data_IF_281974799672
#
_entry.id   IF_281974799672
#
_cell.length_a   1.000
_cell.length_b   1.000
_cell.length_c   1.000
_cell.angle_alpha   90.00
_cell.angle_beta   90.00
_cell.angle_gamma   90.00
#
_symmetry.space_group_name_H-M   'P 1'
#
loop_
_entity.id
_entity.type
_entity.pdbx_description
1 polymer ?
#
# COMPACT_ATOMS: atom_id res chain seq x y z
N UNK A 1 -9.29 -10.57 4.25
CA UNK A 1 -8.16 -9.30 4.44
C UNK A 1 -7.47 -9.42 5.23
N UNK A 2 -5.99 -8.86 4.60
CA UNK A 2 -4.51 -8.83 5.26
C UNK A 2 -4.86 -7.73 5.90
N UNK A 3 -4.47 -8.25 7.82
CA UNK A 3 -4.79 -6.72 8.99
C UNK A 3 -3.92 -6.08 8.70
N UNK A 4 -3.20 -5.23 7.95
CA UNK A 4 -2.57 -4.16 7.03
C UNK A 4 -2.73 -3.65 6.28
N UNK A 5 -1.95 -2.43 6.64
CA UNK A 5 -2.36 -1.33 5.58
C UNK A 5 -0.88 -1.27 4.43
N UNK A 6 -1.46 -1.07 3.14
CA UNK A 6 -0.32 -1.12 2.23
C UNK A 6 -0.36 0.83 2.27
N UNK A 7 0.93 1.22 1.36
CA UNK A 7 1.17 2.37 1.65
C UNK A 7 2.01 2.58 0.45
N UNK A 8 1.22 3.13 -1.11
CA UNK A 8 2.17 2.97 -2.15
C UNK A 8 2.90 4.16 -2.79
N UNK A 9 4.33 3.87 -2.84
CA UNK A 9 5.52 4.76 -2.94
C UNK A 9 5.57 4.48 -4.75
N UNK A 10 5.84 5.58 -5.08
CA UNK A 10 6.07 6.46 -6.28
C UNK A 10 7.34 6.64 -6.73
N UNK A 11 7.99 5.38 -8.06
CA UNK A 11 9.33 5.37 -7.88
C UNK A 11 9.98 6.81 -9.01
N UNK A 12 8.53 7.44 -9.02
CA UNK A 12 9.12 9.24 -9.93
C UNK A 12 9.84 10.18 -8.39
N UNK A 13 9.57 9.44 -7.45
CA UNK A 13 9.80 10.58 -6.62
C UNK A 13 11.34 10.14 -6.46
N UNK A 14 12.14 11.57 -5.94
CA UNK A 14 13.24 11.59 -5.73
C UNK A 14 13.90 10.81 -4.49
N UNK A 15 15.05 9.81 -4.63
CA UNK A 15 15.38 9.04 -3.67
C UNK A 15 15.30 9.41 -2.44
N UNK A 16 15.51 10.62 -2.14
CA UNK A 16 15.35 11.50 -0.80
C UNK A 16 14.17 11.63 -0.48
N UNK A 17 13.09 11.89 -1.01
CA UNK A 17 11.86 11.31 -0.52
C UNK A 17 11.41 10.17 -0.69
N UNK A 18 11.61 9.32 -1.59
CA UNK A 18 11.28 8.18 -1.23
C UNK A 18 11.84 7.25 0.14
N UNK A 19 12.72 7.67 0.73
CA UNK A 19 13.32 7.20 1.76
C UNK A 19 12.73 8.40 2.83
N UNK A 20 12.44 9.24 2.89
CA UNK A 20 11.56 9.85 3.89
C UNK A 20 10.03 9.14 3.78
N UNK A 21 9.33 8.87 2.70
CA UNK A 21 8.10 8.54 3.05
C UNK A 21 8.09 7.13 3.20
N UNK A 22 9.36 5.81 2.85
CA UNK A 22 9.40 4.43 3.27
C UNK A 22 9.53 4.53 4.98
N UNK A 23 10.40 5.45 5.24
CA UNK A 23 11.07 5.43 6.88
C UNK A 23 9.89 5.86 8.09
N UNK A 24 8.89 7.24 7.79
CA UNK A 24 7.07 7.60 8.13
C UNK A 24 6.60 6.52 8.04
N UNK A 25 6.22 5.09 7.49
CA UNK A 25 5.59 4.13 7.38
C UNK A 25 6.25 3.00 8.32
N UNK A 26 7.20 3.11 8.77
CA UNK A 26 8.06 2.34 10.00
C UNK A 26 7.30 0.89 9.23
N UNK A 27 7.11 0.45 8.02
CA UNK A 27 6.97 -0.54 7.57
C UNK A 27 8.13 -1.34 7.51
N UNK A 28 8.13 -2.60 7.68
CA UNK A 28 9.37 -4.00 8.11
C UNK A 28 9.22 -4.99 6.47
N UNK A 29 8.75 -4.50 5.66
CA UNK A 29 8.11 -5.20 4.44
C UNK A 29 7.54 -3.82 3.50
N UNK A 30 8.48 -4.59 2.15
CA UNK A 30 8.44 -3.61 0.64
C UNK A 30 7.64 -4.81 -0.30
N UNK A 31 6.56 -4.79 -1.24
CA UNK A 31 6.44 -5.44 -1.72
C UNK A 31 6.50 -4.72 -3.30
N UNK A 32 7.57 -5.23 -4.50
CA UNK A 32 8.16 -4.53 -5.59
C UNK A 32 7.63 -5.19 -6.66
N UNK A 33 8.17 -5.29 -7.85
CA UNK A 33 8.54 -5.67 -9.04
C UNK A 33 9.53 -5.95 -9.09
N UNK A 34 10.36 -7.36 -9.51
CA UNK A 34 11.36 -7.91 -9.51
C UNK A 34 12.05 -6.40 -10.78
N UNK A 35 11.45 -5.91 -11.18
CA UNK A 35 12.94 -5.07 -12.22
C UNK A 35 12.52 -3.39 -10.83
N UNK A 36 12.11 -3.74 -10.54
CA UNK A 36 11.94 -2.24 -9.33
C UNK A 36 12.66 -2.80 -8.09
N UNK A 37 12.99 -4.22 -7.89
CA UNK A 37 13.49 -4.27 -6.59
C UNK A 37 15.01 -3.47 -6.34
N UNK A 38 16.16 -3.40 -7.32
CA UNK A 38 16.97 -2.83 -6.58
C UNK A 38 17.39 -1.07 -6.34
N UNK A 39 16.21 -0.74 -6.29
CA UNK A 39 16.01 0.56 -5.68
C UNK A 39 15.75 0.51 -3.92
N UNK A 40 15.18 -0.64 -3.53
CA UNK A 40 14.80 -0.76 -1.93
C UNK A 40 16.64 -1.43 -1.81
N UNK A 41 17.37 -1.63 -2.31
CA UNK A 41 18.46 -2.00 -1.52
C UNK A 41 19.20 -1.30 -0.55
N UNK A 42 19.90 -2.18 0.48
CA UNK A 42 20.39 -1.15 1.69
C UNK A 42 21.20 0.06 1.26
N UNK A 43 22.25 -0.01 -0.41
CA UNK A 43 23.36 1.16 -0.81
C UNK A 43 22.51 2.00 -1.74
N UNK A 44 21.23 1.67 -2.02
CA UNK A 44 20.49 3.08 -2.45
C UNK A 44 19.42 3.66 -1.08
N UNK A 45 18.96 3.08 -0.51
CA UNK A 45 17.88 3.56 0.80
C UNK A 45 18.50 2.90 1.71
N UNK A 46 18.44 3.86 3.08
CA UNK A 46 18.47 2.97 4.24
C UNK A 46 17.13 3.05 5.23
N UNK A 47 16.96 2.42 4.93
CA UNK A 47 15.47 1.45 5.55
C UNK A 47 15.39 0.08 6.35
N UNK A 48 14.73 0.19 7.29
CA UNK A 48 15.07 -0.69 8.41
C UNK A 48 14.18 -2.08 7.17
N UNK A 49 13.89 -2.75 6.57
CA UNK A 49 13.23 -3.66 6.04
C UNK A 49 13.63 -4.95 6.08
N UNK A 50 13.00 -5.98 6.90
CA UNK A 50 13.10 -7.19 7.16
C UNK A 50 13.03 -8.34 5.88
N UNK A 51 12.33 -7.50 4.63
CA UNK A 51 11.77 -8.62 3.67
C UNK A 51 11.55 -7.87 2.43
N UNK A 52 12.13 -7.33 1.22
CA UNK A 52 11.90 -7.18 -0.41
C UNK A 52 10.83 -8.10 -1.00
N UNK A 53 10.04 -8.45 -1.10
CA UNK A 53 9.13 -9.62 -1.70
C UNK A 53 8.27 -8.90 -2.90
N UNK A 54 9.07 -9.60 -3.94
CA UNK A 54 8.88 -9.48 -5.22
C UNK A 54 7.68 -10.33 -6.33
N UNK A 55 6.94 -9.41 -6.55
CA UNK A 55 5.55 -9.95 -7.35
C UNK A 55 5.76 -11.09 -7.79
N UNK A 56 6.56 -11.32 -8.51
CA UNK A 56 6.87 -12.45 -9.36
C UNK A 56 7.19 -13.55 -8.63
N UNK A 57 7.28 -13.66 -7.28
CA UNK A 57 7.28 -14.54 -6.62
C UNK A 57 6.09 -15.71 -6.21
N UNK A 58 6.18 -16.60 -7.07
CA UNK A 58 5.01 -17.69 -7.49
C UNK A 58 5.34 -17.96 -5.50
N UNK A 59 3.56 -17.58 -4.91
CA UNK A 59 3.03 -17.99 -3.70
C UNK A 59 2.66 -19.43 -3.84
N UNK A 60 3.48 -20.38 -4.54
CA UNK A 60 2.71 -21.29 -4.39
C UNK A 60 2.20 -22.41 -3.57
N UNK A 61 1.76 -21.66 -2.04
CA UNK A 61 1.93 -22.53 -0.69
C UNK A 61 0.68 -21.91 -0.09
N UNK A 62 0.49 -21.03 -0.41
CA UNK A 62 -0.69 -19.90 0.50
C UNK A 62 -2.01 -20.44 0.55
N UNK A 63 -2.68 -21.18 1.52
CA UNK A 63 -3.78 -21.60 2.20
C UNK A 63 -4.43 -20.51 2.30
N UNK A 64 -5.45 -19.89 0.89
CA UNK A 64 -6.15 -18.88 1.58
C UNK A 64 -7.10 -18.89 2.25
N UNK A 65 -7.93 -19.98 2.51
CA UNK A 65 -8.53 -20.18 3.94
C UNK A 65 -8.17 -19.89 4.95
N UNK A 66 -6.72 -20.18 5.39
CA UNK A 66 -5.81 -19.36 6.52
C UNK A 66 -6.01 -17.82 6.61
N UNK A 67 -5.88 -17.09 5.70
CA UNK A 67 -6.19 -15.50 5.46
C UNK A 67 -7.54 -15.11 6.20
N UNK A 68 -9.01 -15.73 5.82
CA UNK A 68 -9.99 -15.44 6.40
C UNK A 68 -10.45 -14.96 7.93
N UNK A 69 -9.30 -16.01 9.11
CA UNK A 69 -9.26 -15.41 10.32
C UNK A 69 -8.42 -14.32 10.52
N UNK A 70 -7.83 -13.60 9.77
CA UNK A 70 -7.32 -12.16 10.31
C UNK A 70 -8.18 -10.95 10.74
N UNK A 71 -8.38 -10.30 11.85
CA UNK A 71 -9.67 -9.53 12.44
C UNK A 71 -8.82 -8.38 11.64
N UNK A 72 -10.21 -7.87 10.87
CA UNK A 72 -10.03 -6.65 9.92
C UNK A 72 -11.29 -5.61 10.92
N UNK A 73 -11.53 -4.67 11.00
CA UNK A 73 -12.75 -3.88 11.78
C UNK A 73 -12.68 -2.87 10.74
N UNK A 74 -13.86 -2.35 10.69
CA UNK A 74 -14.40 -1.12 10.03
C UNK A 74 -13.18 -0.02 10.66
N UNK A 75 -12.22 0.10 11.48
CA UNK A 75 -11.14 0.86 11.65
C UNK A 75 -10.36 1.23 11.59
N UNK A 76 -10.16 -0.44 11.06
CA UNK A 76 -8.71 -0.94 10.47
C UNK A 76 -8.08 0.14 9.56
N UNK A 77 -6.85 0.57 9.44
CA UNK A 77 -6.31 1.37 8.24
C UNK A 77 -6.18 0.33 7.07
N UNK A 78 -7.17 0.51 6.23
CA UNK A 78 -7.04 0.05 4.99
C UNK A 78 -5.50 0.51 3.90
N UNK A 79 -5.48 1.61 3.65
CA UNK A 79 -4.02 2.36 2.87
C UNK A 79 -3.90 3.50 3.54
N UNK A 80 -2.76 4.14 3.37
CA UNK A 80 -2.10 5.26 3.44
C UNK A 80 -1.32 6.10 2.70
N UNK A 81 -1.63 7.14 2.38
CA UNK A 81 -1.45 8.05 0.99
C UNK A 81 -0.73 9.21 1.83
N UNK A 82 0.38 9.31 0.79
CA UNK A 82 1.26 10.78 1.73
C UNK A 82 1.03 12.16 0.63
N UNK A 83 0.99 13.32 1.56
CA UNK A 83 0.45 14.66 0.71
C UNK A 83 1.72 15.05 1.06
N UNK A 84 2.12 16.97 0.31
CA UNK A 84 3.32 17.36 0.16
C UNK A 84 2.71 18.58 1.81
N UNK A 85 3.35 18.28 2.65
CA UNK A 85 3.12 19.22 4.00
C UNK A 85 3.49 20.69 3.52
N UNK A 86 3.10 21.78 4.10
CA UNK A 86 2.82 23.19 3.58
C UNK A 86 4.54 23.49 4.45
N UNK A 87 5.10 22.48 5.47
CA UNK A 87 6.74 22.25 6.55
C UNK A 87 7.08 21.82 5.41
N UNK A 88 6.92 21.30 4.15
CA UNK A 88 8.26 20.40 3.23
C UNK A 88 8.54 19.18 3.19
N UNK A 89 7.37 18.73 4.68
CA UNK A 89 7.73 17.33 5.43
C UNK A 89 6.41 16.67 5.11
N UNK A 90 6.46 15.66 4.45
CA UNK A 90 5.11 14.92 3.95
C UNK A 90 3.96 14.77 5.52
N UNK A 91 2.75 14.76 4.58
CA UNK A 91 1.93 14.27 5.63
C UNK A 91 1.19 13.01 5.46
N UNK A 92 1.16 11.90 6.62
CA UNK A 92 0.50 10.56 5.91
C UNK A 92 -1.08 10.57 6.05
N UNK A 93 -1.82 10.48 5.40
CA UNK A 93 -3.33 10.28 5.39
C UNK A 93 -3.78 8.90 5.15
N UNK A 94 -4.36 8.48 6.76
CA UNK A 94 -4.46 7.22 7.23
C UNK A 94 -6.31 7.34 6.71
N UNK A 95 -6.33 6.41 5.24
CA UNK A 95 -7.98 6.01 5.14
C UNK A 95 -8.15 4.49 5.66
N UNK A 96 -9.57 4.52 6.36
CA UNK A 96 -9.49 3.42 7.50
C UNK A 96 -10.75 2.34 6.37
N UNK A 97 -11.00 1.17 6.70
CA UNK A 97 -11.46 0.28 5.83
C UNK A 97 -13.29 0.60 5.65
N UNK A 98 -14.07 1.63 6.95
CA UNK A 98 -15.26 2.23 6.82
C UNK A 98 -15.28 3.40 5.52
N UNK A 99 -14.27 4.44 5.78
CA UNK A 99 -14.13 5.12 5.14
C UNK A 99 -14.31 5.08 3.54
N UNK A 100 -13.50 4.15 3.27
CA UNK A 100 -13.32 3.52 1.95
C UNK A 100 -14.49 2.83 1.42
N UNK A 101 -14.92 2.08 2.06
CA UNK A 101 -16.13 0.96 1.46
C UNK A 101 -17.46 1.91 1.08
N UNK A 102 -17.66 3.31 2.02
CA UNK A 102 -18.39 4.08 1.69
C UNK A 102 -18.50 4.48 0.89
N UNK A 103 -17.14 5.29 0.22
CA UNK A 103 -17.16 5.96 -0.89
C UNK A 103 -16.82 5.00 -2.00
N UNK A 104 -16.02 4.18 -1.89
CA UNK A 104 -16.21 3.39 -2.82
C UNK A 104 -17.95 2.62 -3.53
N UNK A 105 -18.69 2.26 -2.60
CA UNK A 105 -19.97 2.18 -2.92
C UNK A 105 -21.17 3.37 -3.55
N UNK A 106 -20.35 4.55 -3.07
CA UNK A 106 -21.51 5.35 -3.66
C UNK A 106 -21.06 5.59 -4.70
N UNK A 107 -19.83 5.55 -5.31
CA UNK A 107 -18.94 5.97 -6.40
C UNK A 107 -19.27 4.70 -7.55
N UNK A 108 -19.26 3.37 -7.37
CA UNK A 108 -20.01 2.57 -7.82
C UNK A 108 -21.55 2.74 -8.63
N UNK A 109 -22.65 3.37 -7.61
CA UNK A 109 -23.43 3.46 -7.90
C UNK A 109 -23.85 4.86 -8.74
N UNK A 110 -23.03 5.58 -8.33
CA UNK A 110 -23.08 7.12 -9.07
C UNK A 110 -23.00 6.64 -10.47
N UNK A 111 -21.64 5.74 -11.33
CA UNK A 111 -21.45 5.60 -12.28
C UNK A 111 -22.11 4.73 -12.67
N UNK A 112 -23.03 3.97 -12.33
CA UNK A 112 -24.07 2.69 -12.84
C UNK A 112 -22.80 1.60 -13.00
N UNK A 113 -22.19 1.56 -12.36
CA UNK A 113 -21.27 0.11 -12.50
C UNK A 113 -21.99 -1.12 -11.51
N UNK A 114 -21.48 -1.90 -13.01
CA UNK A 114 -22.19 -3.58 -12.59
C UNK A 114 -20.71 -3.99 -12.80
N UNK A 115 -21.40 -5.64 -12.83
CA UNK A 115 -20.29 -6.77 -13.09
C UNK A 115 -19.11 -6.53 -14.35
N UNK A 116 -19.98 -6.70 -15.39
CA UNK A 116 -20.06 -5.77 -16.62
C UNK A 116 -19.44 -4.55 -17.06
N UNK A 117 -18.91 -3.93 -15.95
CA UNK A 117 -18.60 -2.49 -16.21
C UNK A 117 -16.83 -2.64 -16.45
N UNK A 118 -16.26 -2.01 -16.88
CA UNK A 118 -14.86 -2.09 -17.07
C UNK A 118 -14.80 -0.23 -17.31
N UNK A 119 -13.52 -0.21 -16.46
CA UNK A 119 -12.97 1.49 -16.25
C UNK A 119 -11.66 1.32 -16.61
N UNK A 120 -11.35 2.40 -17.96
CA UNK A 120 -10.32 2.76 -18.63
C UNK A 120 -10.06 4.22 -18.29
#
# INVERSE_FOLDING_TARGET
MVGSAYCPLSLRDPPQRLQTLANQTHSRLVLVHAVTAAVFRPDNLTLNIDCVIRLEERFSEINLNELSNVPVTTESVAFVIFTSGSTGIPKAVYIITVSFDVLSNAFFLEIGSTASSKLY
#
